data_IF_739018764440
#
_entry.id   IF_739018764440
#
_cell.length_a   1.000
_cell.length_b   1.000
_cell.length_c   1.000
_cell.angle_alpha   90.00
_cell.angle_beta   90.00
_cell.angle_gamma   90.00
#
_symmetry.space_group_name_H-M   'P 1'
#
loop_
_entity.id
_entity.type
_entity.pdbx_description
1 polymer ?
#
# COMPACT_ATOMS: atom_id res chain seq x y z
N UNK A 1 -6.23 2.57 3.02
CA UNK A 1 -4.72 2.51 2.15
C UNK A 1 -3.84 1.99 2.95
N UNK A 2 -2.83 0.97 2.08
CA UNK A 2 -2.03 0.22 2.52
C UNK A 2 -1.03 0.82 3.32
N UNK A 3 0.35 0.38 4.29
CA UNK A 3 1.73 0.91 4.22
C UNK A 3 2.53 0.92 3.58
N UNK A 4 3.55 1.72 2.88
CA UNK A 4 4.31 1.34 2.00
C UNK A 4 5.78 0.69 2.91
N UNK A 5 6.65 -0.46 2.55
CA UNK A 5 7.94 -1.08 3.77
C UNK A 5 8.32 -1.81 2.29
N UNK A 6 9.76 -1.89 3.37
CA UNK A 6 10.76 -2.65 2.25
C UNK A 6 11.55 -3.43 3.29
N UNK A 7 12.17 -4.54 2.59
CA UNK A 7 13.36 -5.28 3.41
C UNK A 7 14.21 -4.49 3.37
N UNK A 8 15.30 -4.30 3.99
CA UNK A 8 16.90 -3.67 4.28
C UNK A 8 17.25 -4.30 2.97
N UNK A 9 18.04 -3.88 2.34
CA UNK A 9 19.10 -4.43 1.08
C UNK A 9 20.28 -5.31 1.81
N UNK A 10 20.67 -4.86 3.41
CA UNK A 10 22.06 -5.35 4.09
C UNK A 10 22.08 -6.19 4.49
N UNK A 11 20.92 -6.37 5.26
CA UNK A 11 20.55 -6.93 6.63
C UNK A 11 19.53 -8.22 6.38
N UNK A 12 18.41 -7.93 5.13
CA UNK A 12 17.60 -8.62 5.32
C UNK A 12 16.30 -8.73 6.08
N UNK A 13 16.29 -7.76 6.70
CA UNK A 13 15.44 -7.20 8.02
C UNK A 13 14.22 -6.56 7.36
N UNK A 14 12.68 -6.51 8.38
CA UNK A 14 12.18 -5.53 7.92
C UNK A 14 12.45 -4.30 8.23
N UNK A 15 11.67 -2.92 8.05
CA UNK A 15 11.50 -1.45 7.75
C UNK A 15 10.60 -1.33 8.29
N UNK A 16 10.12 -1.02 9.84
CA UNK A 16 9.14 -1.71 10.76
C UNK A 16 8.75 -0.09 10.65
N UNK A 17 7.35 -0.07 10.49
CA UNK A 17 6.41 1.59 11.08
C UNK A 17 6.96 1.92 12.19
N UNK A 18 6.99 2.82 12.48
CA UNK A 18 6.84 3.99 13.69
C UNK A 18 7.84 3.54 14.45
N UNK A 19 9.12 2.37 14.11
CA UNK A 19 9.75 2.10 15.01
C UNK A 19 11.08 2.66 15.17
N UNK A 20 11.70 2.99 15.88
CA UNK A 20 13.29 3.45 16.04
C UNK A 20 14.50 2.76 15.31
N UNK A 21 14.69 2.92 14.30
CA UNK A 21 15.50 2.38 13.38
C UNK A 21 16.20 3.41 12.17
N UNK A 22 17.67 2.93 12.45
CA UNK A 22 18.16 3.80 11.42
C UNK A 22 17.97 3.03 9.79
N UNK A 23 17.72 4.20 9.24
CA UNK A 23 17.40 3.86 7.73
C UNK A 23 17.98 4.68 6.94
N UNK A 24 18.80 4.10 5.44
CA UNK A 24 19.37 4.94 4.48
C UNK A 24 18.76 4.65 3.03
N UNK A 25 17.96 5.60 2.71
CA UNK A 25 17.80 5.37 1.13
C UNK A 25 19.33 6.05 0.22
N UNK A 26 19.63 4.54 -0.17
CA UNK A 26 20.94 5.31 -0.97
C UNK A 26 20.28 6.21 -2.56
N UNK A 27 21.38 6.96 -2.66
CA UNK A 27 20.82 7.73 -3.62
C UNK A 27 21.59 7.51 -5.09
N UNK A 28 21.43 7.44 -6.27
CA UNK A 28 22.44 6.98 -7.25
C UNK A 28 23.27 7.64 -7.91
N UNK A 29 24.14 7.37 -8.35
CA UNK A 29 25.58 8.19 -8.67
C UNK A 29 25.19 10.01 -8.80
N UNK A 30 24.22 9.86 -10.33
CA UNK A 30 24.61 10.90 -10.61
C UNK A 30 23.41 12.02 -10.18
N UNK A 31 22.19 11.86 -9.08
CA UNK A 31 21.93 12.39 -8.11
C UNK A 31 22.72 12.89 -6.94
N UNK A 32 23.95 11.83 -6.43
CA UNK A 32 24.37 12.28 -5.77
C UNK A 32 24.82 13.88 -4.78
N UNK A 33 25.18 14.59 -6.28
CA UNK A 33 25.34 16.04 -5.88
C UNK A 33 23.99 16.88 -5.43
N UNK A 34 22.89 16.42 -6.07
CA UNK A 34 21.84 17.41 -5.14
C UNK A 34 21.44 16.33 -3.98
N UNK A 35 21.16 15.27 -3.61
CA UNK A 35 20.88 14.75 -2.31
C UNK A 35 21.43 13.89 -1.51
N UNK A 36 22.68 14.26 -1.66
CA UNK A 36 24.19 13.73 -1.32
C UNK A 36 23.90 11.88 -1.31
N UNK A 37 24.67 11.39 -0.48
CA UNK A 37 24.91 9.73 -0.70
C UNK A 37 23.92 8.69 -0.67
N UNK A 38 23.38 9.71 0.62
CA UNK A 38 22.17 8.54 1.20
C UNK A 38 21.48 9.75 2.01
N UNK A 39 20.14 9.19 1.65
CA UNK A 39 19.11 10.04 3.26
C UNK A 39 18.49 9.28 3.98
N UNK A 40 18.96 9.85 5.51
CA UNK A 40 18.61 9.28 7.23
C UNK A 40 17.63 9.12 6.96
N UNK A 41 16.77 8.27 7.68
CA UNK A 41 15.69 7.82 8.44
C UNK A 41 15.48 7.20 9.95
N UNK A 42 15.57 8.18 10.77
CA UNK A 42 15.49 7.31 11.91
C UNK A 42 14.24 6.89 12.80
N UNK A 43 13.01 7.28 12.18
CA UNK A 43 11.48 6.51 12.29
C UNK A 43 10.90 6.52 11.32
N UNK A 44 11.10 5.24 10.45
CA UNK A 44 10.55 5.41 9.43
C UNK A 44 8.78 5.51 10.21
N UNK A 45 8.22 6.29 9.05
CA UNK A 45 6.42 5.88 9.20
C UNK A 45 5.09 5.28 8.48
N UNK A 46 6.14 4.15 7.69
CA UNK A 46 5.01 3.81 6.84
C UNK A 46 4.86 4.22 5.36
N UNK A 47 4.81 5.79 4.98
CA UNK A 47 4.72 6.04 3.93
C UNK A 47 5.56 6.36 2.67
N UNK A 48 6.78 6.00 3.21
CA UNK A 48 7.88 6.24 2.08
C UNK A 48 8.77 7.63 2.16
N UNK A 49 8.41 7.97 3.27
CA UNK A 49 9.51 9.05 3.40
C UNK A 49 10.50 8.79 3.96
N UNK A 50 11.26 9.48 3.43
CA UNK A 50 12.93 9.53 4.26
C UNK A 50 13.47 10.86 4.24
N UNK A 51 13.41 11.60 5.25
CA UNK A 51 14.13 12.44 5.37
C UNK A 51 12.56 14.21 4.96
N UNK A 52 12.78 14.93 4.04
CA UNK A 52 12.15 15.43 3.33
C UNK A 52 11.49 15.22 2.40
N UNK A 53 12.11 13.93 1.85
CA UNK A 53 11.34 13.36 0.30
C UNK A 53 10.84 12.11 0.47
N UNK A 54 10.18 12.15 -0.76
CA UNK A 54 8.96 10.86 -0.96
C UNK A 54 10.38 10.05 -1.72
N UNK A 55 10.17 8.67 -1.26
CA UNK A 55 10.51 7.96 -2.30
C UNK A 55 10.04 7.71 -3.41
N UNK A 56 9.13 7.90 -3.79
CA UNK A 56 8.37 7.46 -5.18
C UNK A 56 8.27 8.70 -5.88
N UNK A 57 8.35 9.90 -5.33
CA UNK A 57 8.55 10.99 -6.14
C UNK A 57 9.98 11.06 -6.77
N UNK A 58 11.18 10.31 -5.70
CA UNK A 58 12.33 10.48 -6.95
C UNK A 58 12.51 9.69 -7.27
N UNK A 59 11.99 8.23 -7.17
CA UNK A 59 11.98 7.22 -8.84
C UNK A 59 11.86 7.41 -9.75
N UNK A 60 10.81 8.24 -9.81
CA UNK A 60 10.43 9.06 -10.95
C UNK A 60 10.81 9.91 -11.95
N UNK A 61 11.95 10.50 -10.82
CA UNK A 61 13.11 11.62 -11.39
C UNK A 61 14.20 11.23 -12.05
N UNK A 62 14.54 9.80 -10.61
CA UNK A 62 15.80 8.95 -11.25
C UNK A 62 15.76 8.29 -12.58
N UNK A 63 14.10 7.81 -12.88
CA UNK A 63 14.14 6.63 -13.88
C UNK A 63 13.76 7.70 -14.86
N UNK A 64 13.33 8.84 -15.31
CA UNK A 64 13.12 9.85 -16.14
C UNK A 64 13.27 9.54 -17.31
N UNK A 65 14.19 8.49 -17.54
CA UNK A 65 15.05 8.49 -18.99
C UNK A 65 14.40 6.73 -19.61
N UNK A 66 13.89 6.41 -18.24
CA UNK A 66 13.18 5.05 -19.04
C UNK A 66 11.40 4.88 -19.00
N UNK A 67 11.00 6.21 -18.77
CA UNK A 67 9.51 6.30 -18.84
C UNK A 67 8.76 5.84 -19.81
N UNK A 68 9.88 6.29 -21.22
CA UNK A 68 9.01 5.16 -22.29
C UNK A 68 9.13 3.91 -22.84
N UNK A 69 10.11 3.19 -22.48
CA UNK A 69 10.65 2.10 -22.58
C UNK A 69 9.35 1.40 -21.21
N UNK A 70 8.74 1.64 -20.24
CA UNK A 70 8.04 1.64 -19.10
C UNK A 70 6.62 1.79 -19.47
N UNK A 71 6.65 2.65 -20.37
CA UNK A 71 4.94 2.93 -20.98
C UNK A 71 4.74 1.71 -22.08
N UNK A 72 5.67 1.17 -22.67
CA UNK A 72 5.11 0.22 -23.68
C UNK A 72 5.57 -1.19 -22.91
N UNK A 73 6.14 -1.43 -22.39
CA UNK A 73 5.50 -2.73 -21.36
C UNK A 73 4.70 -2.33 -20.97
N UNK A 74 3.90 -1.37 -20.19
CA UNK A 74 2.20 -1.34 -19.85
C UNK A 74 1.88 -1.11 -20.86
N UNK A 75 1.53 -0.58 -21.51
CA UNK A 75 0.54 -1.08 -23.19
C UNK A 75 0.90 -2.48 -23.74
N UNK A 76 2.13 -3.45 -23.75
CA UNK A 76 2.26 -4.63 -23.55
C UNK A 76 1.73 -5.56 -22.44
N UNK A 77 1.22 -5.31 -21.29
CA UNK A 77 0.49 -6.44 -20.30
C UNK A 77 2.01 -6.44 -19.92
N UNK A 78 3.41 -6.29 -20.22
CA UNK A 78 4.37 -6.98 -19.46
C UNK A 78 4.88 -5.87 -18.38
N UNK A 79 4.02 -5.51 -17.45
CA UNK A 79 4.01 -4.45 -16.54
C UNK A 79 3.52 -5.35 -15.02
N UNK A 80 3.58 -5.49 -14.07
CA UNK A 80 3.42 -6.18 -13.07
C UNK A 80 1.95 -5.22 -12.32
N UNK A 81 2.41 -3.74 -12.60
CA UNK A 81 1.80 -2.56 -11.56
C UNK A 81 0.07 -2.30 -12.92
N UNK A 82 -1.05 -2.72 -12.55
CA UNK A 82 -2.02 -2.33 -13.24
C UNK A 82 -2.38 -0.49 -13.43
N UNK A 83 -2.21 -0.40 -14.84
CA UNK A 83 -2.25 0.92 -14.59
C UNK A 83 -3.39 1.45 -15.83
N UNK A 84 -3.89 2.41 -14.72
CA UNK A 84 -5.16 3.05 -16.06
C UNK A 84 -4.33 4.03 -17.43
N UNK A 85 -5.30 4.40 -18.47
CA UNK A 85 -5.22 4.67 -19.30
C UNK A 85 -4.43 6.82 -18.75
N UNK A 86 -5.40 7.04 -17.25
CA UNK A 86 -5.31 8.14 -17.40
C UNK A 86 -3.37 8.46 -16.12
N UNK A 87 -2.47 7.07 -16.01
CA UNK A 87 -1.46 6.50 -15.02
C UNK A 87 -0.41 7.16 -16.59
N UNK A 88 -1.15 6.30 -17.75
CA UNK A 88 0.36 6.17 -18.81
C UNK A 88 -0.12 7.78 -19.19
N UNK A 89 -0.84 8.29 -19.67
CA UNK A 89 -0.80 9.53 -20.03
C UNK A 89 -0.20 10.60 -19.07
N UNK A 90 -0.25 11.04 -17.82
CA UNK A 90 0.26 11.54 -16.91
C UNK A 90 2.14 10.90 -16.73
N UNK A 91 2.65 9.65 -17.24
CA UNK A 91 4.05 9.43 -17.25
C UNK A 91 4.35 10.05 -18.86
N UNK A 92 3.96 10.04 -19.70
CA UNK A 92 3.91 10.69 -21.27
C UNK A 92 3.96 12.15 -20.59
N UNK A 93 3.14 13.08 -19.99
CA UNK A 93 3.32 14.42 -19.65
C UNK A 93 4.42 14.66 -18.80
N UNK A 94 4.90 13.99 -18.11
CA UNK A 94 5.92 14.20 -16.86
C UNK A 94 7.78 14.00 -17.85
N UNK A 95 7.10 12.42 -18.91
CA UNK A 95 8.51 12.58 -19.52
C UNK A 95 8.42 13.84 -20.64
N UNK A 96 7.77 14.67 -21.19
CA UNK A 96 7.64 15.20 -22.59
C UNK A 96 7.61 16.53 -20.89
N UNK A 97 7.76 16.97 -19.96
CA UNK A 97 7.51 18.30 -19.24
C UNK A 97 6.57 19.22 -18.94
N UNK A 98 5.10 18.71 -19.72
CA UNK A 98 3.66 18.94 -19.59
C UNK A 98 2.91 18.55 -18.16
N UNK A 99 2.17 19.04 -17.52
CA UNK A 99 1.10 19.54 -16.65
C UNK A 99 0.76 18.08 -16.42
N UNK A 100 0.61 18.02 -15.33
CA UNK A 100 0.34 16.41 -14.20
C UNK A 100 -1.13 16.37 -13.88
N UNK A 101 -2.04 15.48 -14.15
CA UNK A 101 -3.55 16.04 -13.66
C UNK A 101 -3.73 14.84 -12.23
N UNK A 102 -2.29 14.46 -11.78
CA UNK A 102 -2.20 13.77 -10.48
C UNK A 102 -0.98 13.91 -9.77
N UNK A 103 -0.89 13.22 -8.47
CA UNK A 103 0.18 13.65 -7.61
C UNK A 103 1.55 12.64 -8.29
N UNK A 104 2.76 13.12 -7.86
CA UNK A 104 4.15 12.68 -9.14
C UNK A 104 4.35 11.90 -8.57
N UNK A 105 3.86 11.38 -6.77
CA UNK A 105 3.84 10.25 -6.28
C UNK A 105 3.09 8.79 -6.96
N UNK A 106 1.86 9.33 -7.49
CA UNK A 106 0.97 8.18 -8.03
C UNK A 106 1.68 7.63 -9.44
N UNK A 107 2.93 8.44 -9.96
CA UNK A 107 3.50 7.51 -11.07
C UNK A 107 4.90 7.21 -10.86
N UNK A 108 4.87 7.46 -9.32
CA UNK A 108 6.26 6.42 -8.94
C UNK A 108 5.76 5.60 -8.44
N UNK A 109 4.51 5.10 -7.67
CA UNK A 109 4.19 3.92 -7.09
C UNK A 109 3.53 3.28 -8.85
N UNK A 110 3.15 3.51 -9.93
CA UNK A 110 3.14 3.09 -11.54
C UNK A 110 4.70 2.45 -11.40
N UNK A 111 5.49 3.03 -11.20
CA UNK A 111 6.83 2.51 -11.63
C UNK A 111 7.43 1.87 -10.69
N UNK A 112 7.06 1.22 -9.20
CA UNK A 112 7.98 0.54 -8.40
C UNK A 112 7.59 0.36 -7.01
N UNK A 113 5.98 0.12 -7.36
CA UNK A 113 5.21 -0.69 -6.27
C UNK A 113 5.86 -2.01 -6.37
N UNK A 114 5.74 -3.01 -7.17
CA UNK A 114 6.07 -4.40 -6.97
C UNK A 114 7.37 -4.63 -7.62
N UNK A 115 7.70 -5.32 -6.57
CA UNK A 115 9.45 -5.64 -7.09
C UNK A 115 10.28 -6.25 -8.14
N UNK A 116 9.09 -6.78 -9.29
CA UNK A 116 9.22 -7.44 -10.92
C UNK A 116 9.51 -6.13 -11.59
N UNK A 117 8.77 -4.82 -11.29
CA UNK A 117 8.68 -3.53 -12.09
C UNK A 117 10.02 -2.69 -11.07
N UNK A 118 10.30 -2.54 -9.90
CA UNK A 118 11.20 -1.73 -9.10
C UNK A 118 12.64 -2.36 -9.51
N UNK A 119 12.42 -3.61 -9.44
CA UNK A 119 13.72 -4.10 -9.86
C UNK A 119 14.38 -4.56 -11.49
N UNK A 120 13.97 -3.94 -12.56
CA UNK A 120 14.38 -3.76 -13.82
C UNK A 120 14.46 -2.30 -14.34
N UNK A 121 14.45 -1.66 -12.86
CA UNK A 121 14.40 0.04 -12.97
C UNK A 121 16.28 0.26 -13.61
N UNK A 122 16.83 1.33 -13.79
CA UNK A 122 17.86 1.49 -13.99
C UNK A 122 18.19 2.00 -13.11
N UNK A 123 17.68 2.87 -11.85
CA UNK A 123 17.76 3.05 -10.44
C UNK A 123 16.77 2.50 -9.79
N UNK A 124 16.42 1.38 -8.94
CA UNK A 124 15.65 0.73 -8.31
C UNK A 124 15.76 1.38 -6.85
N UNK A 125 15.03 1.15 -5.96
CA UNK A 125 14.70 1.60 -4.48
C UNK A 125 15.94 0.46 -3.95
N UNK A 126 16.64 1.21 -3.23
CA UNK A 126 17.71 0.84 -2.52
C UNK A 126 17.99 1.45 -0.78
N UNK A 127 17.46 0.55 0.25
CA UNK A 127 17.12 0.76 1.52
C UNK A 127 18.03 0.21 2.35
N UNK A 128 19.07 0.67 3.34
CA UNK A 128 20.01 0.02 3.97
C UNK A 128 19.91 0.29 5.51
N UNK A 129 20.65 -0.40 6.17
CA UNK A 129 20.94 0.13 7.98
C UNK A 129 21.41 0.79 8.11
N UNK A 130 22.77 1.23 7.11
CA UNK A 130 23.88 1.83 7.39
C UNK A 130 24.22 2.59 6.00
N UNK A 131 24.76 3.77 5.95
CA UNK A 131 25.28 4.41 4.87
C UNK A 131 26.23 3.05 4.25
N UNK A 132 25.77 3.01 2.69
CA UNK A 132 26.72 2.12 1.53
C UNK A 132 26.57 2.78 0.46
N UNK A 133 27.68 2.70 -0.45
CA UNK A 133 27.67 2.68 -1.38
C UNK A 133 26.57 1.70 -2.42
N UNK A 134 25.83 3.04 -3.29
CA UNK A 134 24.98 2.40 -4.24
C UNK A 134 24.92 1.58 -5.27
N UNK A 135 25.73 0.96 -5.60
CA UNK A 135 26.13 0.13 -6.76
C UNK A 135 26.36 -1.59 -5.84
N UNK A 136 26.88 -1.59 -4.44
CA UNK A 136 27.13 -2.30 -4.05
C UNK A 136 26.46 -3.35 -3.53
N UNK A 137 25.05 -2.90 -3.26
CA UNK A 137 23.64 -3.74 -2.84
C UNK A 137 22.78 -3.31 -3.40
N UNK A 138 21.58 -4.39 -3.42
CA UNK A 138 20.82 -5.22 -4.34
C UNK A 138 19.37 -4.23 -4.20
N UNK A 139 18.70 -4.22 -5.07
CA UNK A 139 17.27 -3.49 -4.95
C UNK A 139 16.54 -4.29 -3.85
N UNK A 140 15.82 -3.24 -2.41
CA UNK A 140 14.93 -3.41 -1.83
C UNK A 140 13.87 -3.73 -2.07
N UNK A 141 13.23 -5.42 -1.84
CA UNK A 141 12.42 -6.03 -1.78
C UNK A 141 11.29 -4.70 -1.14
N UNK A 142 10.20 -5.00 -1.31
CA UNK A 142 8.49 -4.92 -0.68
C UNK A 142 8.48 -5.63 0.19
N UNK A 143 8.11 -5.40 1.28
CA UNK A 143 7.90 -6.19 2.98
C UNK A 143 6.41 -6.80 3.02
N UNK A 144 6.21 -7.68 2.57
CA UNK A 144 5.16 -8.31 2.97
C UNK A 144 4.18 -7.85 4.53
N UNK A 145 4.90 -7.61 5.51
CA UNK A 145 3.67 -7.70 5.98
C UNK A 145 3.98 -5.93 6.08
N UNK A 146 4.07 -5.20 5.16
CA UNK A 146 3.65 -3.60 4.78
C UNK A 146 4.32 -2.65 5.94
N UNK A 147 5.09 -2.98 6.90
CA UNK A 147 5.55 -2.25 8.24
C UNK A 147 5.24 -2.86 9.05
N UNK A 148 4.51 -3.64 9.21
CA UNK A 148 3.98 -4.44 10.82
C UNK A 148 4.72 -5.42 10.95
N UNK A 149 4.92 -5.53 12.79
CA UNK A 149 6.14 -6.95 12.90
C UNK A 149 5.51 -8.25 13.51
N UNK A 150 3.83 -8.31 12.98
CA UNK A 150 3.69 -9.26 12.31
C UNK A 150 3.01 -9.36 10.90
N UNK A 151 2.81 -10.40 9.99
CA UNK A 151 1.47 -10.38 8.76
C UNK A 151 0.43 -11.45 9.72
N UNK A 152 0.14 -11.67 10.82
CA UNK A 152 -1.28 -12.16 10.91
C UNK A 152 -2.22 -11.11 11.03
N UNK A 153 -3.04 -11.90 10.67
CA UNK A 153 -4.42 -11.16 11.03
C UNK A 153 -4.80 -11.68 11.89
N UNK A 154 -5.33 -10.43 12.78
CA UNK A 154 -6.08 -10.73 14.10
C UNK A 154 -7.16 -11.31 14.41
N UNK A 155 -7.13 -12.89 14.45
CA UNK A 155 -8.41 -13.79 14.49
C UNK A 155 -9.47 -12.80 15.50
N UNK A 156 -10.35 -12.27 14.56
CA UNK A 156 -10.83 -11.76 15.32
C UNK A 156 -12.40 -13.17 16.35
N UNK A 157 -12.04 -13.98 16.93
CA UNK A 157 -12.54 -14.90 17.02
C UNK A 157 -12.66 -14.32 18.90
N UNK A 158 -13.89 -14.82 18.89
CA UNK A 158 -14.97 -15.19 20.49
C UNK A 158 -14.52 -13.91 22.08
N UNK A 159 -15.32 -12.63 21.63
CA UNK A 159 -16.07 -11.87 22.32
C UNK A 159 -17.51 -11.56 22.09
N UNK A 160 -18.05 -13.00 22.05
CA UNK A 160 -19.49 -13.26 22.71
C UNK A 160 -19.91 -14.27 23.06
N UNK A 161 -19.43 -14.31 24.30
CA UNK A 161 -20.12 -15.63 25.32
C UNK A 161 -20.69 -14.40 26.88
N UNK A 162 -21.82 -14.28 25.88
CA UNK A 162 -22.91 -13.54 27.05
C UNK A 162 -23.97 -14.87 27.81
N UNK A 163 -23.42 -15.83 28.56
CA UNK A 163 -24.43 -16.09 29.57
C UNK A 163 -25.38 -16.62 28.97
N UNK A 164 -25.66 -17.94 29.20
CA UNK A 164 -26.58 -18.96 29.53
C UNK A 164 -26.72 -18.94 31.14
N UNK A 165 -27.89 -17.91 31.56
CA UNK A 165 -28.57 -17.77 32.94
C UNK A 165 -29.77 -18.27 32.45
N UNK A 166 -30.31 -19.57 33.07
CA UNK A 166 -31.23 -19.94 33.16
C UNK A 166 -32.59 -19.56 33.80
N UNK A 167 -33.83 -19.45 33.36
CA UNK A 167 -34.60 -18.66 33.61
C UNK A 167 -35.26 -20.10 34.06
N UNK A 168 -35.77 -20.30 35.65
CA UNK A 168 -36.69 -21.47 35.94
C UNK A 168 -37.68 -21.38 35.59
N UNK A 169 -38.65 -22.07 35.62
CA UNK A 169 -39.63 -22.34 34.88
C UNK A 169 -40.68 -22.65 36.07
N UNK A 170 -41.30 -21.10 36.27
CA UNK A 170 -42.36 -21.34 37.59
C UNK A 170 -43.56 -20.23 36.81
N UNK A 171 -44.47 -20.67 36.42
CA UNK A 171 -45.35 -20.02 36.25
C UNK A 171 -46.93 -20.78 34.87
N UNK A 172 -47.79 -21.79 36.16
CA UNK A 172 -48.86 -22.12 35.86
C UNK A 172 -49.64 -20.75 35.53
N UNK A 173 -50.30 -21.09 34.34
CA UNK A 173 -51.92 -20.72 34.53
C UNK A 173 -52.48 -20.93 33.10
N UNK A 174 -53.80 -21.68 33.16
CA UNK A 174 -54.54 -22.06 31.67
C UNK A 174 -55.43 -20.55 31.03
N UNK A 175 -55.58 -20.75 29.76
CA UNK A 175 -56.53 -20.14 29.00
C UNK A 175 -56.56 -20.11 27.47
N UNK A 176 -56.99 -21.38 27.31
CA UNK A 176 -57.14 -21.24 25.21
C UNK A 176 -58.60 -20.31 25.69
N UNK A 177 -58.65 -19.23 24.61
CA UNK A 177 -59.98 -18.74 23.96
C UNK A 177 -59.88 -17.57 23.50
N UNK A 178 -60.38 -17.32 21.96
CA UNK A 178 -60.99 -16.37 21.47
C UNK A 178 -60.00 -15.30 20.19
N UNK A 179 -59.53 -16.18 19.20
CA UNK A 179 -59.76 -15.12 18.03
C UNK A 179 -61.07 -15.07 17.31
N UNK A 180 -61.61 -13.46 17.46
CA UNK A 180 -63.00 -13.47 16.79
C UNK A 180 -62.72 -12.41 15.93
N UNK A 181 -62.62 -13.09 14.80
CA UNK A 181 -63.19 -12.26 13.39
C UNK A 181 -62.91 -10.77 13.69
N UNK A 182 -62.97 -10.40 12.09
CA UNK A 182 -63.58 -9.32 10.96
C UNK A 182 -63.43 -7.82 11.09
N UNK A 183 -62.58 -7.17 10.05
CA UNK A 183 -63.04 -6.54 9.38
C UNK A 183 -61.68 -5.22 8.48
N UNK A 184 -61.75 -5.87 7.49
CA UNK A 184 -61.79 -4.94 6.41
C UNK A 184 -61.87 -3.75 5.87
N UNK A 185 -60.93 -3.69 4.91
CA UNK A 185 -61.48 -2.86 3.51
C UNK A 185 -60.56 -2.76 2.55
N UNK A 186 -61.00 -3.46 1.34
CA UNK A 186 -60.83 -2.86 0.01
C UNK A 186 -59.80 -2.02 -0.90
N UNK A 187 -59.55 -2.94 -1.94
CA UNK A 187 -59.58 -2.91 -3.44
C UNK A 187 -58.33 -1.92 -4.15
N UNK A 188 -57.77 -2.12 -4.92
CA UNK A 188 -57.99 -3.35 -6.00
C UNK A 188 -57.23 -3.26 -7.18
N UNK A 189 -57.29 -4.11 -7.84
CA UNK A 189 -57.05 -4.04 -9.42
C UNK A 189 -55.89 -4.11 -9.99
N UNK A 190 -55.51 -5.12 -10.76
CA UNK A 190 -54.52 -5.66 -11.75
C UNK A 190 -52.95 -5.42 -12.42
N UNK A 191 -52.41 -6.16 -12.78
CA UNK A 191 -52.43 -6.92 -14.44
C UNK A 191 -52.16 -8.58 -13.48
#
# INVERSE_FOLDING_TARGET
>A
MGQFSWIYSDTDKQLVDNKKADAYLLVPPPFQGKYGKAIYEGCYDGYGHFGIYDVYDLIVEWNKQMIPEIIERIEAGKWRCDSTESNVRNLRNYYEGKNLDCELRLLGIVIACYDEDNFVLQYPIKITSKEMDYECVKPSKGDPCQGWESCEEEEWENEFQIEENSYEDDSCEENEELEDEFLSFKRGRAR
#
